data_IF_892342180659
#
_entry.id   IF_892342180659
#
_cell.length_a   1.000
_cell.length_b   1.000
_cell.length_c   1.000
_cell.angle_alpha   90.00
_cell.angle_beta   90.00
_cell.angle_gamma   90.00
#
_symmetry.space_group_name_H-M   'P 1'
#
loop_
_entity.id
_entity.type
_entity.pdbx_description
1 polymer ?
#
# COMPACT_ATOMS: atom_id res chain seq x y z
N UNK A 1 31.58 21.62 14.50
CA UNK A 1 31.35 20.81 13.55
C UNK A 1 30.54 19.45 14.07
N UNK A 2 31.64 19.33 14.84
CA UNK A 2 30.62 18.05 15.63
C UNK A 2 29.65 17.99 16.53
N UNK A 3 29.22 19.17 17.19
CA UNK A 3 27.64 19.36 17.66
C UNK A 3 26.79 19.48 16.61
N UNK A 4 27.11 19.95 15.60
CA UNK A 4 25.82 20.20 14.62
C UNK A 4 25.55 18.86 13.78
N UNK A 5 26.66 17.77 13.63
CA UNK A 5 26.21 16.51 13.14
C UNK A 5 25.37 15.77 14.51
N UNK A 6 25.49 15.85 15.27
CA UNK A 6 24.64 15.08 16.69
C UNK A 6 22.88 16.12 16.60
N UNK A 7 22.55 17.13 16.57
CA UNK A 7 21.71 17.95 16.20
C UNK A 7 20.67 17.26 15.10
N UNK A 8 21.90 17.39 13.86
CA UNK A 8 20.94 16.79 12.83
C UNK A 8 20.42 15.81 12.64
N UNK A 9 20.74 14.83 14.01
CA UNK A 9 20.75 13.11 13.74
C UNK A 9 19.76 12.92 14.99
N UNK A 10 19.74 14.02 16.19
CA UNK A 10 18.39 14.04 16.91
C UNK A 10 17.21 14.59 15.89
N UNK A 11 17.06 15.59 15.45
CA UNK A 11 16.64 16.28 14.70
C UNK A 11 15.74 15.30 13.33
N UNK A 12 16.77 14.64 12.52
CA UNK A 12 16.08 13.22 11.88
C UNK A 12 15.44 12.30 12.16
N UNK A 13 15.59 11.50 13.27
CA UNK A 13 15.02 10.80 14.43
C UNK A 13 13.57 11.41 14.97
N UNK A 14 13.72 12.97 15.40
CA UNK A 14 12.23 12.93 16.41
C UNK A 14 11.22 13.03 14.69
N UNK A 15 11.63 13.22 13.21
CA UNK A 15 11.05 13.29 12.44
C UNK A 15 10.32 12.19 11.90
N UNK A 16 11.53 10.85 11.89
CA UNK A 16 10.65 10.04 11.39
C UNK A 16 9.74 9.34 12.68
N UNK A 17 10.00 9.61 13.85
CA UNK A 17 9.11 9.16 14.86
C UNK A 17 7.60 9.47 15.04
N UNK A 18 7.82 10.45 14.21
CA UNK A 18 6.13 11.40 14.05
C UNK A 18 5.42 11.24 12.89
N UNK A 19 6.37 10.68 11.66
CA UNK A 19 6.20 10.18 10.33
C UNK A 19 4.90 9.19 10.37
N UNK A 20 4.14 9.22 10.08
CA UNK A 20 2.77 8.00 9.85
C UNK A 20 2.81 7.87 8.63
N UNK A 21 2.40 6.81 7.83
CA UNK A 21 2.18 6.22 6.66
C UNK A 21 0.79 6.70 6.11
N UNK A 22 1.13 7.34 4.88
CA UNK A 22 -0.20 7.79 4.30
C UNK A 22 -1.01 7.12 3.59
N UNK A 23 -2.06 6.69 3.31
CA UNK A 23 -2.71 5.61 2.22
C UNK A 23 -3.12 6.46 1.19
N UNK A 24 -2.62 6.04 0.05
CA UNK A 24 -2.61 6.87 -1.11
C UNK A 24 -4.11 7.18 -1.45
N UNK A 25 -4.04 8.71 -1.90
CA UNK A 25 -5.66 8.58 -1.91
C UNK A 25 -6.03 8.37 -3.63
N UNK A 26 -6.43 7.44 -4.32
CA UNK A 26 -6.69 6.76 -5.37
C UNK A 26 -8.14 7.50 -5.98
N UNK A 27 -7.77 9.07 -6.44
CA UNK A 27 -8.65 10.02 -7.27
C UNK A 27 -9.41 9.62 -8.40
N UNK A 28 -9.01 8.32 -8.92
CA UNK A 28 -9.81 8.19 -10.31
C UNK A 28 -10.38 6.55 -9.58
N UNK A 29 -10.78 6.34 -8.22
CA UNK A 29 -11.01 5.29 -8.32
C UNK A 29 -12.49 5.62 -7.47
N UNK A 30 -13.50 4.90 -8.20
CA UNK A 30 -15.33 4.89 -7.93
C UNK A 30 -15.31 4.03 -6.45
N UNK A 31 -15.43 3.08 -6.63
CA UNK A 31 -15.87 1.57 -6.32
C UNK A 31 -15.00 0.64 -6.52
N UNK A 32 -14.78 -0.54 -5.78
CA UNK A 32 -14.53 -1.47 -5.95
C UNK A 32 -15.50 -2.91 -5.59
N UNK A 33 -16.12 -3.95 -6.12
CA UNK A 33 -17.01 -4.64 -5.70
C UNK A 33 -18.58 -3.70 -5.66
N UNK A 34 -19.22 -4.96 -5.03
CA UNK A 34 -21.00 -4.93 -5.39
C UNK A 34 -21.14 -4.46 -3.54
N UNK A 35 -22.63 -5.35 -3.05
CA UNK A 35 -22.62 -5.45 -1.43
C UNK A 35 -22.77 -6.46 -1.30
N UNK A 36 -22.30 -7.59 -2.19
CA UNK A 36 -22.45 -9.15 -1.66
C UNK A 36 -20.97 -9.40 -2.07
N UNK A 37 -20.46 -10.60 -1.80
CA UNK A 37 -19.25 -10.97 -1.64
C UNK A 37 -18.29 -11.10 -3.28
N UNK A 38 -17.34 -10.80 -3.17
CA UNK A 38 -16.23 -10.62 -3.93
C UNK A 38 -14.72 -11.44 -3.38
N UNK A 39 -13.86 -12.59 -4.17
CA UNK A 39 -13.61 -12.68 -3.36
C UNK A 39 -12.31 -13.82 -4.33
N UNK A 40 -10.97 -13.90 -3.70
CA UNK A 40 -9.74 -14.23 -4.43
C UNK A 40 -9.63 -15.92 -4.17
N UNK A 41 -9.35 -16.84 -5.55
CA UNK A 41 -9.86 -18.21 -4.85
C UNK A 41 -8.12 -19.16 -5.51
N UNK A 42 -7.42 -17.93 -5.95
CA UNK A 42 -5.92 -18.18 -6.40
C UNK A 42 -5.01 -17.48 -7.26
N UNK A 43 -3.95 -17.07 -6.50
CA UNK A 43 -2.87 -16.47 -7.73
C UNK A 43 -1.62 -17.10 -8.35
N UNK A 44 -1.27 -16.84 -9.39
CA UNK A 44 0.46 -17.32 -9.78
C UNK A 44 1.04 -16.36 -10.28
N UNK A 45 2.03 -16.65 -11.03
CA UNK A 45 2.64 -15.86 -11.82
C UNK A 45 3.39 -16.54 -13.39
N UNK A 46 3.10 -16.58 -14.45
CA UNK A 46 3.75 -17.11 -15.78
C UNK A 46 5.31 -16.78 -16.02
N UNK A 47 5.68 -17.31 -16.38
CA UNK A 47 7.28 -17.14 -16.65
C UNK A 47 7.85 -15.44 -17.41
N UNK A 48 7.01 -15.12 -17.93
CA UNK A 48 7.42 -13.77 -18.00
C UNK A 48 6.68 -12.60 -16.86
N UNK A 49 6.35 -13.33 -15.43
CA UNK A 49 5.91 -12.63 -14.62
C UNK A 49 4.90 -11.77 -14.68
N UNK A 50 3.52 -12.40 -15.87
CA UNK A 50 2.26 -11.98 -15.59
C UNK A 50 1.61 -12.64 -13.86
N UNK A 51 1.20 -11.57 -13.40
CA UNK A 51 0.18 -12.21 -12.92
C UNK A 51 -1.04 -12.67 -12.75
N UNK A 52 -1.51 -13.88 -12.29
CA UNK A 52 -2.97 -15.08 -12.61
C UNK A 52 -3.54 -14.83 -11.56
N UNK A 53 -4.70 -14.38 -11.29
CA UNK A 53 -5.75 -14.46 -10.80
C UNK A 53 -7.08 -14.96 -11.09
N UNK A 54 -7.53 -15.85 -10.11
CA UNK A 54 -8.74 -16.69 -10.24
C UNK A 54 -9.74 -15.77 -9.09
N UNK A 55 -11.03 -16.01 -9.05
CA UNK A 55 -11.83 -15.62 -8.30
C UNK A 55 -13.53 -15.38 -8.72
N UNK A 56 -13.85 -15.08 -7.85
CA UNK A 56 -15.68 -14.75 -8.02
C UNK A 56 -16.22 -13.41 -8.05
N UNK A 57 -16.76 -12.74 -8.08
CA UNK A 57 -17.40 -11.40 -7.78
C UNK A 57 -19.18 -11.53 -7.77
N UNK A 58 -19.32 -11.27 -6.85
CA UNK A 58 -21.34 -11.62 -6.61
C UNK A 58 -21.47 -9.92 -5.76
N UNK A 59 -22.73 -9.46 -7.37
CA UNK A 59 -23.36 -8.41 -7.33
C UNK A 59 -23.94 -8.53 -7.85
N UNK A 60 -25.46 -7.64 -7.31
CA UNK A 60 -26.48 -7.52 -8.21
C UNK A 60 -26.38 -6.48 -9.36
#
# INVERSE_FOLDING_TARGET
MKTMKTKLLILSYAFCAVANAQAPNFLWAKSAGGTFEDGGNSCSTDANGNIIATGYFDSP
#
